data_IF_160561408259
#
_entry.id   IF_160561408259
#
_cell.length_a   1.000
_cell.length_b   1.000
_cell.length_c   1.000
_cell.angle_alpha   90.00
_cell.angle_beta   90.00
_cell.angle_gamma   90.00
#
_symmetry.space_group_name_H-M   'P 1'
#
loop_
_entity.id
_entity.type
_entity.pdbx_description
1 polymer ?
#
# COMPACT_ATOMS: atom_id res chain seq x y z
N UNK A 1 33.21 74.85 -25.98
CA UNK A 1 33.46 74.62 -27.45
C UNK A 1 32.58 73.72 -28.26
N UNK A 2 31.66 75.04 -29.09
CA UNK A 2 30.95 74.43 -29.87
C UNK A 2 30.83 72.91 -30.59
N UNK A 3 29.67 71.91 -31.07
CA UNK A 3 28.61 73.16 -31.62
C UNK A 3 26.65 71.71 -31.73
N UNK A 4 25.88 71.99 -31.23
CA UNK A 4 24.55 71.97 -32.63
C UNK A 4 23.94 70.91 -32.13
N UNK A 5 22.84 70.05 -31.61
CA UNK A 5 21.62 70.14 -32.69
C UNK A 5 20.96 69.25 -33.43
N UNK A 6 20.61 68.04 -33.47
CA UNK A 6 19.24 68.09 -33.46
C UNK A 6 17.92 67.21 -33.86
N UNK A 7 16.88 66.93 -33.17
CA UNK A 7 15.81 66.19 -34.03
C UNK A 7 15.95 64.28 -34.63
N UNK A 8 15.10 63.56 -34.09
CA UNK A 8 13.80 63.24 -34.75
C UNK A 8 13.30 63.29 -36.12
N UNK A 9 13.37 61.64 -36.11
CA UNK A 9 11.88 61.47 -36.58
C UNK A 9 11.67 59.60 -37.29
N UNK A 10 10.57 59.10 -36.77
CA UNK A 10 9.90 58.20 -37.63
C UNK A 10 10.87 57.32 -38.35
N UNK A 11 10.75 55.44 -37.55
CA UNK A 11 10.00 54.26 -38.64
C UNK A 11 9.46 53.41 -37.65
N UNK A 12 7.98 53.49 -37.54
CA UNK A 12 6.58 53.01 -37.50
C UNK A 12 7.58 51.44 -38.54
N UNK A 13 7.24 50.27 -38.12
CA UNK A 13 6.40 48.38 -38.75
C UNK A 13 6.93 47.31 -37.90
N UNK A 14 5.93 46.82 -37.39
CA UNK A 14 6.30 45.62 -37.10
C UNK A 14 6.24 44.57 -35.80
N UNK A 15 5.49 45.23 -35.09
CA UNK A 15 4.71 43.77 -33.60
C UNK A 15 3.90 43.10 -34.25
N UNK A 16 4.09 41.93 -35.01
CA UNK A 16 3.30 40.81 -35.40
C UNK A 16 2.79 40.04 -33.92
N UNK A 17 1.79 40.16 -33.92
CA UNK A 17 0.59 39.51 -32.75
C UNK A 17 0.97 37.94 -33.43
N UNK A 18 1.05 37.08 -32.87
CA UNK A 18 0.74 35.45 -32.66
C UNK A 18 -0.67 35.66 -32.50
N UNK A 19 -0.74 34.88 -33.31
CA UNK A 19 -2.58 34.27 -33.26
C UNK A 19 -2.50 33.39 -31.94
N UNK A 20 -3.45 34.09 -30.66
CA UNK A 20 -4.13 33.23 -29.70
C UNK A 20 -4.70 31.80 -30.18
N UNK A 21 -3.85 30.57 -30.19
CA UNK A 21 -5.14 29.66 -30.60
C UNK A 21 -6.00 29.30 -29.27
N UNK A 22 -7.29 29.70 -29.64
CA UNK A 22 -8.80 29.19 -29.02
C UNK A 22 -8.30 27.86 -29.17
N UNK A 23 -7.85 27.31 -27.82
CA UNK A 23 -7.69 25.89 -27.59
C UNK A 23 -9.70 25.27 -27.32
N UNK A 24 -10.29 25.38 -28.75
CA UNK A 24 -12.08 24.53 -28.48
C UNK A 24 -11.38 23.40 -27.30
N UNK A 25 -11.69 23.84 -26.28
CA UNK A 25 -12.23 22.76 -25.15
C UNK A 25 -13.41 22.79 -25.66
N UNK A 26 -13.66 21.23 -26.74
CA UNK A 26 -15.13 20.73 -26.68
C UNK A 26 -15.11 20.13 -24.98
N UNK A 27 -16.48 20.15 -24.85
CA UNK A 27 -16.95 19.75 -23.39
C UNK A 27 -17.01 18.00 -23.64
N UNK A 28 -15.73 17.63 -23.54
CA UNK A 28 -15.70 16.30 -23.24
C UNK A 28 -16.69 15.65 -22.09
N UNK A 29 -18.14 14.91 -22.82
CA UNK A 29 -18.57 14.40 -21.55
C UNK A 29 -18.31 13.00 -21.52
N UNK A 30 -17.80 12.89 -20.55
CA UNK A 30 -17.57 11.80 -19.75
C UNK A 30 -18.21 10.51 -19.00
N UNK A 31 -18.12 9.25 -19.00
CA UNK A 31 -19.19 8.41 -18.12
C UNK A 31 -19.42 8.85 -16.56
N UNK A 32 -19.89 9.00 -15.93
CA UNK A 32 -20.59 9.07 -14.91
C UNK A 32 -19.76 7.45 -14.18
N UNK A 33 -20.57 6.16 -14.70
CA UNK A 33 -19.99 5.09 -14.25
C UNK A 33 -19.74 3.87 -15.45
N UNK A 34 -19.32 2.87 -15.38
CA UNK A 34 -19.01 2.02 -16.37
C UNK A 34 -19.02 0.63 -15.83
N UNK A 35 -19.53 -0.51 -16.41
CA UNK A 35 -19.50 -1.81 -15.94
C UNK A 35 -18.55 -2.48 -16.40
N UNK A 36 -18.05 -3.37 -15.60
CA UNK A 36 -16.40 -4.19 -15.77
C UNK A 36 -16.92 -5.40 -15.56
N UNK A 37 -16.58 -6.42 -16.54
CA UNK A 37 -15.76 -7.82 -15.97
C UNK A 37 -14.61 -8.46 -15.30
N UNK A 38 -14.97 -8.56 -14.19
CA UNK A 38 -13.79 -9.22 -13.72
C UNK A 38 -13.70 -10.79 -13.16
N UNK A 39 -12.32 -11.48 -13.04
CA UNK A 39 -12.27 -12.78 -13.31
C UNK A 39 -12.69 -13.15 -11.79
N UNK A 40 -13.54 -14.19 -12.30
CA UNK A 40 -14.19 -15.08 -11.74
C UNK A 40 -13.19 -15.48 -10.49
N UNK A 41 -13.53 -15.98 -9.43
CA UNK A 41 -12.69 -16.44 -8.20
C UNK A 41 -12.80 -17.89 -8.24
N UNK A 42 -11.58 -18.62 -7.74
CA UNK A 42 -11.46 -20.26 -7.40
C UNK A 42 -12.05 -20.26 -6.44
N UNK A 43 -12.90 -21.31 -5.74
CA UNK A 43 -13.73 -21.33 -4.78
C UNK A 43 -13.06 -22.58 -3.69
N UNK A 44 -13.13 -22.03 -1.93
CA UNK A 44 -13.03 -23.51 -1.64
C UNK A 44 -14.37 -23.10 -0.55
N UNK A 45 -14.92 -24.33 -0.58
CA UNK A 45 -16.05 -24.46 0.50
C UNK A 45 -16.92 -23.29 0.11
N UNK A 46 -16.98 -23.02 -0.59
CA UNK A 46 -18.20 -21.69 -0.99
C UNK A 46 -18.73 -22.48 -1.92
N UNK A 47 -20.12 -22.06 -2.29
CA UNK A 47 -21.12 -22.52 -3.32
C UNK A 47 -20.95 -21.36 -4.30
N UNK A 48 -21.61 -20.33 -3.61
CA UNK A 48 -21.15 -18.41 -4.96
C UNK A 48 -20.13 -18.07 -3.86
N UNK A 49 -19.11 -16.93 -4.83
CA UNK A 49 -18.32 -15.96 -4.62
C UNK A 49 -18.75 -14.71 -5.35
N UNK A 50 -17.47 -14.02 -5.06
CA UNK A 50 -17.92 -12.45 -5.21
C UNK A 50 -18.48 -12.36 -7.22
N UNK A 51 -19.48 -11.35 -7.46
CA UNK A 51 -19.78 -11.37 -8.88
C UNK A 51 -18.49 -10.92 -9.56
N UNK A 52 -18.98 -11.58 -10.71
CA UNK A 52 -18.26 -11.12 -12.19
C UNK A 52 -18.29 -10.01 -12.85
N UNK A 53 -19.12 -9.22 -12.14
CA UNK A 53 -19.04 -7.92 -12.95
C UNK A 53 -19.37 -6.81 -11.85
N UNK A 54 -18.90 -5.91 -12.26
CA UNK A 54 -18.61 -4.71 -11.24
C UNK A 54 -18.93 -3.72 -12.06
N UNK A 55 -19.65 -2.49 -11.44
CA UNK A 55 -19.42 -1.12 -11.85
C UNK A 55 -18.45 -0.41 -10.94
N UNK A 56 -18.03 0.69 -11.85
CA UNK A 56 -16.69 1.44 -11.14
C UNK A 56 -17.28 2.83 -11.42
N UNK A 57 -17.61 3.52 -10.98
CA UNK A 57 -17.91 5.47 -11.02
C UNK A 57 -16.37 5.87 -11.56
N UNK A 58 -16.56 7.10 -12.08
CA UNK A 58 -15.68 7.64 -12.47
C UNK A 58 -14.46 8.53 -11.38
N UNK A 59 -15.45 9.05 -10.46
CA UNK A 59 -15.10 9.18 -9.33
C UNK A 59 -13.77 8.36 -8.53
N UNK A 60 -14.66 6.96 -8.26
CA UNK A 60 -13.64 6.09 -7.64
C UNK A 60 -12.52 5.81 -8.75
N UNK A 61 -12.93 6.02 -9.79
CA UNK A 61 -11.82 5.19 -10.83
C UNK A 61 -10.63 6.74 -10.43
N UNK A 62 -11.28 7.86 -9.99
CA UNK A 62 -9.78 8.88 -10.35
C UNK A 62 -9.28 8.87 -8.79
N UNK A 63 -9.95 8.68 -8.01
CA UNK A 63 -9.03 7.92 -6.48
C UNK A 63 -8.45 7.30 -6.67
N UNK A 64 -8.78 5.74 -7.12
CA UNK A 64 -8.27 4.43 -6.75
C UNK A 64 -6.99 4.87 -7.72
N UNK A 65 -6.82 5.43 -9.30
CA UNK A 65 -6.00 5.40 -9.84
C UNK A 65 -4.72 6.45 -9.35
N UNK A 66 -4.83 7.43 -8.57
CA UNK A 66 -4.20 8.66 -7.97
C UNK A 66 -3.76 7.40 -6.82
N UNK A 67 -4.35 7.52 -6.00
CA UNK A 67 -3.82 6.12 -4.27
C UNK A 67 -3.05 5.21 -5.38
N UNK A 68 -3.30 4.51 -5.96
CA UNK A 68 -1.93 3.75 -6.58
C UNK A 68 -0.59 4.31 -7.15
N UNK A 69 -0.82 5.46 -7.84
CA UNK A 69 -0.06 6.07 -7.94
C UNK A 69 1.20 6.75 -7.29
N UNK A 70 0.28 7.12 -6.57
CA UNK A 70 1.01 8.00 -4.99
C UNK A 70 1.62 6.49 -4.58
N UNK A 71 1.20 5.41 -4.06
CA UNK A 71 2.09 4.28 -3.48
C UNK A 71 3.29 4.28 -4.54
N UNK A 72 3.15 3.57 -6.04
CA UNK A 72 4.35 3.48 -7.02
C UNK A 72 5.46 4.31 -6.94
N UNK A 73 4.68 5.87 -6.77
CA UNK A 73 5.77 7.11 -6.85
C UNK A 73 6.78 7.18 -5.82
N UNK A 74 6.07 6.72 -4.21
CA UNK A 74 6.27 7.02 -2.86
C UNK A 74 7.69 5.52 -2.97
N UNK A 75 7.02 4.33 -3.67
CA UNK A 75 8.23 3.29 -3.41
C UNK A 75 9.78 3.40 -4.39
N UNK A 76 9.26 3.98 -5.36
CA UNK A 76 10.49 4.34 -6.51
C UNK A 76 11.64 5.36 -5.53
N UNK A 77 10.55 6.61 -4.80
CA UNK A 77 11.45 7.51 -4.28
C UNK A 77 12.25 6.68 -2.91
N UNK A 78 11.57 5.68 -2.07
CA UNK A 78 12.35 5.26 -1.12
C UNK A 78 13.54 4.31 -1.51
N UNK A 79 13.17 3.67 -3.35
CA UNK A 79 14.38 2.90 -3.72
C UNK A 79 15.38 4.02 -3.93
N UNK A 80 15.34 5.26 -4.38
CA UNK A 80 16.02 6.49 -4.75
C UNK A 80 17.23 6.59 -3.30
N UNK A 81 16.21 7.08 -2.32
CA UNK A 81 16.63 7.60 -1.00
C UNK A 81 17.82 6.15 -0.45
N UNK A 82 17.10 5.11 -0.30
CA UNK A 82 17.64 3.90 0.32
C UNK A 82 19.64 4.32 -0.65
N UNK A 83 19.46 4.45 -1.90
CA UNK A 83 20.75 3.92 -2.79
C UNK A 83 21.45 5.20 -2.18
N UNK A 84 20.97 5.81 -2.15
CA UNK A 84 21.63 7.44 -1.91
C UNK A 84 22.17 7.47 -0.19
N UNK A 85 22.06 6.66 0.50
CA UNK A 85 22.27 5.89 2.03
C UNK A 85 21.61 7.02 3.17
N UNK A 86 20.49 7.45 2.38
CA UNK A 86 19.39 8.28 3.41
C UNK A 86 18.71 7.51 4.44
N UNK A 87 17.78 6.57 3.79
CA UNK A 87 17.45 5.48 4.02
C UNK A 87 18.58 3.89 4.66
N UNK A 88 18.69 3.53 5.61
CA UNK A 88 19.17 2.35 6.27
C UNK A 88 18.35 1.06 6.62
N UNK A 89 19.17 0.41 7.03
CA UNK A 89 18.16 -1.06 7.51
C UNK A 89 17.58 -1.92 6.41
N UNK A 90 16.43 -1.93 6.83
CA UNK A 90 15.38 -2.95 6.02
C UNK A 90 14.85 -2.00 5.54
N UNK A 91 14.31 -1.96 4.13
CA UNK A 91 13.17 -1.26 3.21
C UNK A 91 12.72 -2.30 2.08
N UNK A 92 11.48 -2.56 2.29
CA UNK A 92 10.78 -3.58 1.34
C UNK A 92 9.86 -3.06 0.88
N UNK A 93 10.02 -3.26 -0.32
CA UNK A 93 8.97 -1.90 -1.51
C UNK A 93 7.95 -2.43 -2.22
N UNK A 94 6.42 -2.25 -1.71
CA UNK A 94 5.29 -2.90 -2.64
C UNK A 94 4.75 -2.88 -4.11
N UNK A 95 6.02 -2.40 -4.91
CA UNK A 95 5.34 -1.89 -6.12
C UNK A 95 5.09 -2.78 -7.08
N UNK A 96 4.26 -2.84 -7.61
CA UNK A 96 3.74 -4.11 -8.42
C UNK A 96 2.09 -4.97 -7.51
N UNK A 97 2.08 -4.37 -6.17
CA UNK A 97 1.51 -4.81 -5.46
C UNK A 97 0.45 -3.86 -5.14
N UNK A 98 -0.07 -2.85 -5.79
CA UNK A 98 -0.93 -1.79 -5.68
C UNK A 98 -2.14 -1.79 -5.76
N UNK A 99 -2.71 -2.67 -6.60
CA UNK A 99 -4.12 -3.18 -6.45
C UNK A 99 -4.57 -4.21 -4.79
N UNK A 100 -3.26 -4.55 -4.16
CA UNK A 100 -4.02 -5.37 -2.98
C UNK A 100 -4.27 -4.47 -2.19
N UNK A 101 -3.16 -3.14 -1.78
CA UNK A 101 -3.41 -2.12 -0.70
C UNK A 101 -4.65 -1.29 -0.95
N UNK A 102 -4.66 -0.80 -2.55
CA UNK A 102 -5.95 0.04 -2.67
C UNK A 102 -7.03 -0.07 -3.05
N UNK A 103 -6.89 -1.79 -3.39
CA UNK A 103 -8.37 -2.59 -3.48
C UNK A 103 -8.86 -3.35 -2.08
N UNK A 104 -8.40 -3.63 -1.51
CA UNK A 104 -8.63 -4.02 0.10
C UNK A 104 -8.97 -2.71 0.87
N UNK A 105 -8.38 -1.56 0.69
CA UNK A 105 -9.05 -0.09 1.41
C UNK A 105 -10.42 -0.06 0.70
N UNK A 106 -10.78 0.05 -0.80
CA UNK A 106 -11.91 0.21 -1.56
C UNK A 106 -12.67 -0.66 -1.03
N UNK A 107 -12.80 -1.79 -0.21
CA UNK A 107 -13.65 -2.76 -0.17
C UNK A 107 -14.09 -2.57 1.23
N UNK A 108 -13.41 -1.77 2.43
CA UNK A 108 -13.60 -2.07 3.71
C UNK A 108 -13.67 -0.65 4.34
N UNK A 109 -14.51 -0.83 6.15
CA UNK A 109 -14.94 0.56 6.07
C UNK A 109 -13.91 1.38 6.57
N UNK A 110 -13.41 2.35 7.07
CA UNK A 110 -12.45 3.27 7.57
C UNK A 110 -12.32 2.86 9.36
N UNK A 111 -13.37 1.84 10.04
CA UNK A 111 -13.90 1.62 11.30
C UNK A 111 -13.49 -0.08 10.94
N UNK A 112 -12.73 -0.55 10.31
CA UNK A 112 -12.31 -1.82 9.89
C UNK A 112 -10.46 -1.62 10.09
N UNK A 113 -10.23 -3.13 11.10
CA UNK A 113 -8.85 -3.52 11.06
C UNK A 113 -8.27 -3.69 10.11
N UNK A 114 -7.14 -3.80 10.37
CA UNK A 114 -5.85 -4.45 8.97
C UNK A 114 -4.56 -4.39 9.99
N UNK A 115 -3.76 -5.35 9.44
CA UNK A 115 -2.81 -5.94 9.87
C UNK A 115 -1.89 -6.89 8.82
N UNK A 116 -0.37 -6.26 8.99
CA UNK A 116 0.34 -7.17 7.50
C UNK A 116 1.93 -6.84 8.40
N UNK A 117 2.57 -7.55 7.23
CA UNK A 117 3.96 -7.99 7.75
C UNK A 117 4.83 -6.70 7.11
N UNK A 118 6.41 -6.87 6.99
CA UNK A 118 6.79 -5.47 6.84
C UNK A 118 7.50 -4.88 5.55
N UNK A 119 5.88 -5.48 4.44
CA UNK A 119 6.35 -4.58 3.28
C UNK A 119 4.94 -3.68 2.90
N UNK A 120 4.44 -2.83 4.27
CA UNK A 120 3.64 -1.90 4.69
C UNK A 120 3.66 -0.68 3.89
N UNK A 121 3.97 -0.38 3.98
CA UNK A 121 4.07 1.15 3.24
C UNK A 121 3.00 1.59 1.75
N UNK A 122 2.49 1.16 1.34
CA UNK A 122 1.34 1.38 0.87
C UNK A 122 0.34 1.27 1.80
N UNK A 123 0.16 -0.34 2.42
CA UNK A 123 -1.08 0.16 3.20
C UNK A 123 -0.92 1.48 4.51
N UNK A 124 -0.07 1.47 4.81
CA UNK A 124 0.11 2.89 6.01
C UNK A 124 -0.26 3.98 5.57
N UNK A 125 0.11 4.17 3.65
CA UNK A 125 -0.79 5.55 3.32
C UNK A 125 -2.49 5.13 2.93
N UNK A 126 -2.52 3.82 2.86
CA UNK A 126 -4.10 3.39 2.36
C UNK A 126 -5.09 4.08 3.73
N UNK A 127 -4.48 3.69 4.46
CA UNK A 127 -4.89 3.87 5.69
C UNK A 127 -4.79 5.05 6.85
N UNK A 128 -4.29 5.77 5.76
CA UNK A 128 -4.44 7.90 5.95
C UNK A 128 -3.48 8.19 6.36
N UNK A 129 -2.05 8.02 6.71
CA UNK A 129 -0.62 8.71 6.97
C UNK A 129 -0.49 8.94 5.72
N UNK A 130 0.01 10.26 5.97
CA UNK A 130 1.11 11.07 4.60
C UNK A 130 1.87 10.47 4.36
N UNK A 131 2.43 10.82 2.99
CA UNK A 131 3.51 10.09 2.42
C UNK A 131 4.78 10.72 3.17
N UNK A 132 4.28 12.26 3.75
CA UNK A 132 5.57 12.95 3.63
C UNK A 132 6.17 12.62 5.69
N UNK A 133 5.00 11.67 6.09
CA UNK A 133 5.28 11.20 7.54
C UNK A 133 5.87 9.59 7.42
N UNK A 134 5.06 8.90 6.28
CA UNK A 134 6.17 7.76 5.95
C UNK A 134 7.58 7.84 5.51
N UNK A 135 8.10 8.64 4.35
CA UNK A 135 9.12 9.01 4.34
C UNK A 135 10.18 9.58 5.21
N UNK A 136 9.06 10.37 5.99
CA UNK A 136 10.25 10.87 7.60
C UNK A 136 10.62 9.71 8.27
N UNK A 137 9.57 8.75 8.61
CA UNK A 137 10.09 7.44 9.41
C UNK A 137 11.19 6.58 8.81
N UNK A 138 10.95 6.37 7.00
CA UNK A 138 11.87 5.64 6.59
C UNK A 138 13.32 6.53 6.72
N UNK A 139 13.62 7.74 6.77
CA UNK A 139 14.57 7.96 6.81
C UNK A 139 15.30 8.50 8.16
N UNK A 140 14.44 8.15 9.24
CA UNK A 140 14.74 8.20 10.51
C UNK A 140 14.52 9.81 11.40
N UNK A 141 13.84 10.27 10.93
CA UNK A 141 13.40 11.49 11.45
C UNK A 141 12.31 12.06 12.40
N UNK A 142 12.47 13.23 13.07
CA UNK A 142 11.93 13.25 14.36
C UNK A 142 10.23 13.52 13.43
N UNK A 143 10.16 13.84 12.55
CA UNK A 143 8.37 13.85 11.99
C UNK A 143 7.95 12.70 11.19
N UNK A 144 8.88 11.26 11.34
CA UNK A 144 8.43 10.65 10.63
C UNK A 144 6.95 9.94 12.31
N UNK A 145 5.87 8.67 11.14
CA UNK A 145 5.29 8.69 11.72
C UNK A 145 5.21 7.94 13.43
N UNK A 146 6.55 7.20 13.27
CA UNK A 146 7.19 6.80 14.76
C UNK A 146 8.55 7.48 15.36
N UNK A 147 8.38 8.67 15.12
CA UNK A 147 9.27 9.24 15.49
C UNK A 147 10.88 9.09 15.10
N UNK A 148 11.13 8.23 14.06
CA UNK A 148 12.55 7.70 13.63
C UNK A 148 12.94 6.64 14.63
N UNK A 149 11.57 6.14 15.63
CA UNK A 149 11.97 4.80 16.60
C UNK A 149 11.90 3.43 15.84
N UNK A 150 10.91 3.57 14.86
CA UNK A 150 10.07 2.14 13.72
C UNK A 150 11.46 1.72 12.85
N UNK A 151 11.12 2.91 11.87
CA UNK A 151 11.70 2.73 10.43
C UNK A 151 10.67 2.09 9.68
N UNK A 152 11.76 1.55 8.64
CA UNK A 152 10.43 0.66 7.06
C UNK A 152 9.46 -0.36 8.15
N UNK A 153 9.75 -1.33 8.86
CA UNK A 153 8.91 -2.54 9.03
C UNK A 153 8.42 -2.03 10.11
N UNK A 154 7.82 -0.94 10.95
CA UNK A 154 7.00 -0.60 12.05
C UNK A 154 6.66 0.96 11.51
N UNK A 155 5.44 0.83 11.42
CA UNK A 155 4.51 1.88 11.15
C UNK A 155 3.28 1.74 11.14
N UNK A 156 2.65 2.44 11.91
CA UNK A 156 0.90 2.15 12.99
C UNK A 156 0.30 3.53 12.14
N UNK A 157 -1.44 2.82 12.14
CA UNK A 157 -2.17 4.40 12.35
C UNK A 157 -3.65 3.85 12.94
N UNK A 158 -4.60 4.56 12.70
CA UNK A 158 -5.93 4.46 12.86
C UNK A 158 -6.40 3.30 12.83
N UNK A 159 -6.11 2.22 13.03
CA UNK A 159 -6.96 0.81 13.04
C UNK A 159 -6.44 -0.02 11.51
N UNK A 160 -4.61 0.45 11.83
CA UNK A 160 -4.24 -0.46 11.35
C UNK A 160 -2.49 -0.51 12.06
N UNK A 161 -2.44 -1.67 12.65
CA UNK A 161 -2.11 -2.67 13.13
C UNK A 161 -0.65 -2.71 13.25
N UNK A 162 0.41 -2.10 12.25
CA UNK A 162 1.92 -2.27 12.18
C UNK A 162 2.27 -2.96 10.73
N UNK A 163 3.19 -2.15 10.50
CA UNK A 163 4.05 -3.72 9.92
C UNK A 163 4.71 -4.69 11.15
N UNK A 164 4.64 -5.94 10.49
CA UNK A 164 5.20 -6.07 11.65
C UNK A 164 6.45 -7.01 10.96
N UNK A 165 7.73 -7.29 11.87
CA UNK A 165 8.92 -7.88 11.39
C UNK A 165 9.50 -9.54 11.26
N UNK A 166 8.16 -9.89 12.31
CA UNK A 166 8.46 -11.31 12.71
C UNK A 166 7.40 -12.43 11.65
N UNK A 167 7.66 -13.09 10.95
CA UNK A 167 7.15 -13.77 9.29
C UNK A 167 6.27 -14.73 10.70
N UNK A 168 4.51 -14.33 10.31
CA UNK A 168 3.74 -14.95 10.91
C UNK A 168 3.01 -14.45 12.17
N UNK A 169 3.85 -13.39 12.56
CA UNK A 169 3.46 -13.39 14.14
C UNK A 169 2.16 -12.75 14.26
N UNK A 170 1.79 -11.80 13.13
CA UNK A 170 0.75 -10.74 12.65
C UNK A 170 -0.37 -11.27 12.26
N UNK A 171 -0.58 -12.65 12.62
CA UNK A 171 -1.37 -13.28 12.24
C UNK A 171 -2.52 -14.06 13.23
N UNK A 172 -1.53 -14.67 14.01
CA UNK A 172 -2.34 -14.43 15.70
C UNK A 172 -3.21 -12.67 16.45
N UNK A 173 -2.34 -11.90 16.17
CA UNK A 173 -2.86 -10.51 16.62
C UNK A 173 -3.79 -9.69 15.81
N UNK A 174 -4.13 -10.67 14.48
CA UNK A 174 -5.35 -9.99 13.74
C UNK A 174 -6.39 -10.65 13.85
N UNK A 175 -6.07 -11.77 14.60
CA UNK A 175 -7.72 -12.90 14.90
C UNK A 175 -7.67 -12.54 16.35
N UNK A 176 -6.72 -11.76 17.15
CA UNK A 176 -6.96 -11.33 18.35
C UNK A 176 -7.82 -9.67 18.25
N UNK A 177 -7.51 -9.07 17.19
CA UNK A 177 -8.35 -7.71 16.65
C UNK A 177 -9.46 -8.02 16.55
N UNK A 178 -9.75 -9.20 15.44
CA UNK A 178 -11.18 -9.91 14.98
C UNK A 178 -11.64 -10.22 16.66
N UNK A 179 -11.28 -10.90 17.16
CA UNK A 179 -11.83 -11.06 18.67
C UNK A 179 -12.45 -10.02 19.49
N UNK A 180 -11.71 -8.69 19.64
CA UNK A 180 -12.46 -7.93 20.00
C UNK A 180 -13.34 -7.04 19.41
N UNK A 181 -13.61 -7.06 17.77
CA UNK A 181 -14.37 -6.43 17.10
C UNK A 181 -15.86 -7.17 17.19
N UNK A 182 -15.62 -8.94 17.34
CA UNK A 182 -16.49 -9.57 17.74
C UNK A 182 -17.11 -9.33 19.16
N UNK A 183 -16.16 -9.43 20.07
CA UNK A 183 -16.48 -8.82 21.60
C UNK A 183 -17.03 -7.81 22.20
N UNK A 184 -16.83 -6.48 21.03
CA UNK A 184 -17.16 -5.21 21.22
C UNK A 184 -18.72 -4.93 20.25
N UNK A 185 -19.14 -6.13 19.73
CA UNK A 185 -20.09 -6.08 19.02
C UNK A 185 -20.74 -4.67 17.98
N UNK A 186 -19.31 -4.43 17.57
CA UNK A 186 -19.69 -3.18 16.60
C UNK A 186 -19.45 -3.08 15.32
N UNK A 187 -20.09 -4.53 14.86
CA UNK A 187 -19.77 -4.86 13.69
C UNK A 187 -18.72 -4.18 12.50
N UNK A 188 -17.40 -4.98 13.63
CA UNK A 188 -16.10 -4.54 12.56
C UNK A 188 -15.59 -5.61 12.24
N UNK A 189 -14.54 -5.83 11.16
CA UNK A 189 -14.18 -6.30 10.53
C UNK A 189 -12.55 -6.67 10.84
N UNK A 190 -11.41 -7.54 10.91
CA UNK A 190 -10.17 -7.70 10.97
C UNK A 190 -9.42 -8.09 9.66
N UNK A 191 -8.91 -7.52 8.60
CA UNK A 191 -7.89 -7.89 7.99
C UNK A 191 -6.31 -8.62 7.98
N UNK A 192 -6.08 -9.88 8.07
CA UNK A 192 -5.18 -10.16 8.92
C UNK A 192 -4.09 -10.71 7.83
N UNK A 193 -3.63 -9.97 7.28
CA UNK A 193 -2.46 -10.32 5.84
C UNK A 193 -1.02 -11.22 6.39
N UNK A 194 -0.42 -11.81 5.46
CA UNK A 194 0.58 -12.25 5.49
C UNK A 194 0.71 -12.97 4.14
N UNK A 195 2.13 -13.03 3.55
CA UNK A 195 2.89 -13.97 2.23
C UNK A 195 2.91 -15.01 2.07
N UNK A 196 3.29 -15.17 1.10
CA UNK A 196 3.43 -16.94 0.89
C UNK A 196 4.41 -17.76 1.43
N UNK A 197 5.44 -17.35 1.71
CA UNK A 197 6.07 -17.89 2.44
C UNK A 197 6.22 -17.41 4.02
N UNK A 198 4.85 -16.87 4.41
CA UNK A 198 4.67 -16.95 5.54
C UNK A 198 3.55 -18.17 5.74
N UNK A 199 3.02 -18.64 4.98
CA UNK A 199 1.75 -19.77 5.02
C UNK A 199 2.07 -20.59 5.32
N UNK A 200 3.08 -21.27 5.55
CA UNK A 200 3.95 -22.18 6.58
C UNK A 200 4.11 -21.95 7.71
N UNK A 201 4.14 -21.02 8.36
CA UNK A 201 4.13 -20.82 9.76
C UNK A 201 3.05 -21.64 10.71
N UNK A 202 3.59 -22.00 11.67
CA UNK A 202 2.72 -23.20 12.27
C UNK A 202 1.53 -21.90 13.17
N UNK A 203 1.72 -21.53 13.73
CA UNK A 203 1.10 -20.25 14.62
C UNK A 203 -0.32 -19.56 13.75
N UNK A 204 0.13 -19.76 12.25
CA UNK A 204 -0.72 -19.09 11.23
C UNK A 204 -2.37 -20.89 11.52
N UNK A 205 -1.92 -21.85 11.47
CA UNK A 205 -2.83 -22.89 11.16
C UNK A 205 -3.76 -22.74 12.93
N UNK A 206 -2.67 -22.66 13.81
CA UNK A 206 -3.21 -22.11 15.56
C UNK A 206 -4.28 -21.26 15.30
N UNK A 207 -4.40 -19.98 14.76
CA UNK A 207 -5.12 -19.08 14.46
C UNK A 207 -6.37 -19.18 13.77
N UNK A 208 -6.44 -19.96 12.77
CA UNK A 208 -7.13 -20.82 11.65
C UNK A 208 -8.21 -21.33 12.94
N UNK A 209 -7.59 -21.86 13.72
CA UNK A 209 -8.58 -23.46 14.29
C UNK A 209 -9.19 -22.54 15.24
N UNK A 210 -8.57 -21.00 15.56
CA UNK A 210 -9.27 -20.88 17.14
C UNK A 210 -10.26 -19.56 16.42
N UNK A 211 -10.18 -19.29 15.45
CA UNK A 211 -10.87 -18.02 14.75
C UNK A 211 -11.87 -18.75 14.52
N UNK A 212 -11.72 -20.22 13.67
CA UNK A 212 -12.95 -20.82 13.17
C UNK A 212 -13.97 -21.55 14.32
N UNK A 213 -13.57 -21.69 15.37
CA UNK A 213 -14.13 -22.12 16.47
C UNK A 213 -14.77 -21.44 17.06
N UNK A 214 -13.78 -20.03 17.09
CA UNK A 214 -14.83 -18.66 17.83
C UNK A 214 -15.68 -18.11 17.06
N UNK A 215 -15.54 -18.44 15.19
CA UNK A 215 -16.89 -17.40 14.41
C UNK A 215 -16.04 -15.95 14.19
N UNK A 216 -14.61 -15.85 14.38
CA UNK A 216 -13.92 -14.40 14.77
C UNK A 216 -14.30 -14.07 13.49
N UNK A 217 -14.74 -12.25 13.15
CA UNK A 217 -15.18 -11.66 11.94
C UNK A 217 -13.35 -11.68 11.36
N UNK A 218 -12.83 -12.70 10.87
CA UNK A 218 -11.54 -12.54 10.76
C UNK A 218 -11.02 -12.74 9.41
N UNK A 219 -10.93 -11.82 7.95
CA UNK A 219 -9.95 -12.10 6.73
C UNK A 219 -8.81 -12.56 6.93
N UNK A 220 -8.76 -13.96 6.98
CA UNK A 220 -6.79 -14.61 6.41
C UNK A 220 -6.81 -13.70 4.76
N UNK A 221 -5.23 -13.05 5.14
CA UNK A 221 -5.18 -12.70 3.38
C UNK A 221 -4.09 -13.08 3.18
N UNK A 222 -3.38 -14.31 2.09
CA UNK A 222 -2.38 -14.30 1.45
C UNK A 222 -2.12 -13.56 0.02
N UNK A 223 -0.72 -12.79 0.19
CA UNK A 223 -0.25 -11.92 -0.40
C UNK A 223 0.80 -12.96 -1.10
N UNK A 224 0.12 -13.70 -1.98
CA UNK A 224 0.82 -14.99 -2.64
C UNK A 224 1.84 -13.60 -3.93
N UNK A 225 3.12 -13.58 -4.49
CA UNK A 225 3.75 -12.66 -4.43
C UNK A 225 4.81 -13.79 -5.63
N UNK A 226 4.68 -15.10 -5.31
CA UNK A 226 5.53 -16.45 -5.62
C UNK A 226 6.89 -16.55 -5.19
N UNK A 227 7.23 -15.83 -4.32
CA UNK A 227 8.65 -15.81 -3.41
C UNK A 227 8.80 -15.61 -2.39
N UNK A 228 8.96 -16.20 -1.26
CA UNK A 228 9.52 -16.50 0.03
C UNK A 228 10.15 -15.79 -0.09
N UNK A 229 11.02 -14.73 0.16
CA UNK A 229 12.62 -13.74 0.16
C UNK A 229 12.92 -14.33 -1.33
N UNK A 230 13.71 -15.45 -1.14
CA UNK A 230 14.54 -16.36 -2.95
C UNK A 230 13.97 -17.47 -2.66
N UNK A 231 12.90 -17.98 -2.20
CA UNK A 231 12.25 -19.33 -2.63
C UNK A 231 11.21 -19.33 -3.29
N UNK A 232 10.72 -20.01 -4.26
CA UNK A 232 9.62 -20.10 -4.92
C UNK A 232 8.60 -20.77 -3.97
N UNK A 233 7.50 -19.88 -4.26
CA UNK A 233 6.02 -21.44 -3.85
C UNK A 233 6.29 -22.65 -3.85
N UNK A 234 6.42 -22.97 -4.93
CA UNK A 234 6.64 -24.73 -5.41
C UNK A 234 7.84 -25.24 -4.94
N UNK A 235 8.96 -24.77 -4.05
CA UNK A 235 9.67 -25.28 -2.95
C UNK A 235 9.60 -25.14 -1.63
N UNK A 236 8.75 -24.15 -1.55
CA UNK A 236 8.23 -23.42 0.25
C UNK A 236 7.36 -24.42 0.58
N UNK A 237 5.97 -24.53 -0.75
CA UNK A 237 5.12 -25.26 0.25
C UNK A 237 4.70 -26.44 -0.83
N UNK A 238 4.51 -27.97 -0.04
CA UNK A 238 3.86 -29.23 -1.12
C UNK A 238 2.54 -28.69 -1.76
N UNK A 239 1.55 -28.08 -1.41
CA UNK A 239 0.95 -27.45 -1.99
C UNK A 239 0.56 -26.36 -2.34
N UNK A 240 0.95 -25.29 -2.96
CA UNK A 240 0.69 -24.27 -3.82
C UNK A 240 -0.61 -22.90 -3.84
N UNK A 241 -1.50 -23.74 -3.27
CA UNK A 241 -3.64 -23.44 -3.48
C UNK A 241 -3.45 -22.66 -1.87
N UNK A 242 -3.11 -21.92 -1.76
CA UNK A 242 -2.69 -20.83 -0.55
C UNK A 242 -4.40 -20.84 0.43
N UNK A 243 -5.53 -20.41 -1.22
CA UNK A 243 -6.74 -19.92 -0.67
C UNK A 243 -7.11 -21.36 0.58
N UNK A 244 -6.96 -22.68 0.03
CA UNK A 244 -7.01 -23.55 0.54
C UNK A 244 -6.30 -24.54 1.96
N UNK A 245 -5.62 -23.42 2.22
CA UNK A 245 -4.45 -24.12 3.71
C UNK A 245 -5.06 -23.91 4.90
N UNK A 246 -6.39 -23.31 5.16
CA UNK A 246 -6.99 -23.46 6.35
C UNK A 246 -8.01 -24.61 6.68
N UNK A 247 -8.10 -25.33 5.32
CA UNK A 247 -8.88 -26.40 5.32
C UNK A 247 -10.11 -26.73 5.50
N UNK A 248 -10.56 -26.70 6.87
CA UNK A 248 -12.34 -26.25 7.44
C UNK A 248 -12.52 -24.64 7.17
N UNK A 249 -11.68 -23.73 7.05
CA UNK A 249 -12.15 -22.43 6.46
C UNK A 249 -12.44 -21.90 5.44
N UNK A 250 -13.58 -21.77 4.84
CA UNK A 250 -13.82 -21.23 3.51
C UNK A 250 -12.92 -20.37 3.04
N UNK A 251 -12.67 -20.48 1.75
CA UNK A 251 -11.76 -19.82 0.54
C UNK A 251 -11.64 -19.02 -0.44
N UNK A 252 -11.45 -18.39 -1.08
CA UNK A 252 -11.38 -17.95 -2.76
C UNK A 252 -9.77 -17.09 -3.01
N UNK A 253 -9.51 -17.76 -4.39
CA UNK A 253 -8.05 -17.35 -4.83
C UNK A 253 -8.73 -15.98 -6.07
N UNK A 254 -8.35 -14.88 -5.74
CA UNK A 254 -8.22 -13.40 -6.56
C UNK A 254 -7.07 -13.33 -7.51
N UNK A 255 -7.33 -12.12 -8.27
CA UNK A 255 -6.31 -11.72 -9.21
C UNK A 255 -5.93 -10.63 -8.58
N UNK A 256 -4.55 -10.65 -7.54
CA UNK A 256 -3.95 -9.54 -7.13
C UNK A 256 -3.46 -8.53 -7.95
N UNK A 257 -3.36 -8.89 -9.22
CA UNK A 257 -3.07 -7.22 -9.66
C UNK A 257 -4.26 -6.45 -10.67
N UNK A 258 -5.65 -7.29 -10.27
CA UNK A 258 -7.02 -6.24 -10.67
C UNK A 258 -7.23 -5.27 -9.30
N UNK A 259 -7.20 -4.48 -9.44
CA UNK A 259 -8.07 -3.47 -8.37
C UNK A 259 -9.34 -3.57 -8.08
N UNK A 260 -10.22 -4.20 -9.62
CA UNK A 260 -11.94 -4.11 -8.96
C UNK A 260 -11.67 -5.64 -8.80
N UNK A 261 -11.36 -6.75 -9.12
CA UNK A 261 -10.88 -8.32 -8.68
C UNK A 261 -10.97 -7.89 -6.97
N UNK A 262 -9.91 -7.40 -6.79
CA UNK A 262 -9.66 -7.21 -4.99
C UNK A 262 -10.49 -6.58 -4.60
N UNK A 263 -11.01 -5.65 -4.96
CA UNK A 263 -12.38 -4.59 -4.37
C UNK A 263 -13.78 -5.76 -3.84
N UNK A 264 -13.82 -6.19 -5.25
CA UNK A 264 -15.25 -6.87 -5.19
C UNK A 264 -14.96 -8.74 -4.35
N UNK A 265 -13.92 -8.82 -4.43
CA UNK A 265 -13.26 -10.18 -3.50
C UNK A 265 -13.60 -9.47 -1.76
N UNK A 266 -13.17 -8.18 -1.51
CA UNK A 266 -12.96 -8.09 -0.28
C UNK A 266 -14.32 -7.36 0.48
N UNK A 267 -15.06 -6.94 -0.44
CA UNK A 267 -16.79 -6.62 -0.25
C UNK A 267 -17.32 -7.88 0.18
N UNK A 268 -17.37 -9.17 -0.75
CA UNK A 268 -17.75 -10.34 -0.31
C UNK A 268 -16.90 -10.96 0.93
N UNK A 269 -15.97 -10.43 1.51
CA UNK A 269 -15.34 -11.73 2.57
C UNK A 269 -15.66 -10.71 3.85
N UNK A 270 -15.79 -9.43 3.42
CA UNK A 270 -16.23 -8.62 4.49
C UNK A 270 -18.27 -8.61 5.15
N UNK A 271 -18.39 -9.01 3.91
CA UNK A 271 -19.90 -9.48 3.84
C UNK A 271 -20.49 -10.27 4.68
N UNK A 272 -19.44 -11.63 4.00
CA UNK A 272 -19.20 -12.72 4.97
C UNK A 272 -19.43 -12.84 6.16
N UNK A 273 -18.04 -12.03 6.54
CA UNK A 273 -17.14 -11.99 8.20
C UNK A 273 -18.33 -11.15 9.55
N UNK A 274 -19.34 -10.32 8.48
CA UNK A 274 -20.23 -9.62 9.21
C UNK A 274 -21.26 -10.21 9.28
N UNK A 275 -21.86 -11.07 8.69
CA UNK A 275 -22.71 -11.99 8.99
C UNK A 275 -22.52 -12.83 9.79
N UNK A 276 -21.53 -13.03 10.53
CA UNK A 276 -21.63 -13.39 11.28
C UNK A 276 -21.27 -15.25 11.17
N UNK A 277 -20.64 -15.97 10.08
CA UNK A 277 -20.28 -16.90 9.36
C UNK A 277 -18.98 -17.07 10.01
N UNK A 278 -17.90 -16.67 10.28
CA UNK A 278 -16.50 -16.67 11.03
C UNK A 278 -15.77 -16.07 9.89
N UNK A 279 -14.55 -17.11 10.25
CA UNK A 279 -13.15 -16.57 9.61
C UNK A 279 -13.58 -16.50 7.59
N UNK A 280 -12.61 -16.09 7.07
CA UNK A 280 -12.76 -16.46 5.62
C UNK A 280 -11.09 -16.37 5.05
N UNK A 281 -10.62 -17.12 3.83
CA UNK A 281 -9.75 -16.94 3.56
C UNK A 281 -9.66 -16.27 2.01
N UNK A 282 -8.64 -15.66 1.36
CA UNK A 282 -8.59 -14.69 0.56
C UNK A 282 -7.08 -14.66 -0.04
N UNK A 283 -6.29 -15.63 -0.91
CA UNK A 283 -5.45 -15.00 -1.83
C UNK A 283 -5.47 -14.49 -2.51
N UNK A 284 -4.71 -13.33 -2.44
CA UNK A 284 -4.21 -12.50 -3.86
C UNK A 284 -3.03 -12.92 -4.21
N UNK A 285 -3.40 -13.11 -5.87
CA UNK A 285 -2.18 -13.52 -6.41
C UNK A 285 -1.49 -12.64 -7.30
N UNK A 286 -0.37 -11.76 -6.76
CA UNK A 286 0.11 -10.30 -7.34
C UNK A 286 1.59 -10.49 -7.18
N UNK A 287 2.26 -9.65 -7.77
CA UNK A 287 3.55 -9.26 -7.90
C UNK A 287 4.48 -8.75 -7.15
N UNK A 288 5.77 -8.94 -6.99
CA UNK A 288 6.67 -7.89 -6.35
C UNK A 288 7.33 -7.08 -7.44
N UNK A 289 8.17 -6.66 -8.27
CA UNK A 289 8.85 -5.97 -8.93
C UNK A 289 9.89 -5.88 -8.25
N UNK A 290 10.69 -5.13 -7.46
CA UNK A 290 11.73 -4.84 -6.35
C UNK A 290 12.07 -6.83 -6.10
N UNK A 291 13.00 -6.84 -5.51
CA UNK A 291 13.47 -7.98 -4.78
C UNK A 291 13.05 -7.95 -3.52
N UNK A 292 13.64 -8.74 -2.36
CA UNK A 292 12.54 -8.98 -1.71
C UNK A 292 12.88 -7.91 -0.59
N UNK A 293 14.32 -7.38 -0.40
CA UNK A 293 14.35 -5.84 0.29
C UNK A 293 15.48 -5.04 -0.56
N UNK A 294 15.64 -3.87 0.01
CA UNK A 294 16.54 -3.31 -0.95
C UNK A 294 18.61 -4.10 -1.30
N UNK A 295 18.37 -4.79 0.13
CA UNK A 295 19.49 -5.74 -0.47
C UNK A 295 19.62 -6.86 -1.21
N UNK A 296 18.50 -7.12 -1.78
CA UNK A 296 18.21 -8.32 -2.95
C UNK A 296 18.09 -8.09 -4.21
N UNK A 297 19.10 -8.36 -5.09
CA UNK A 297 18.88 -7.49 -6.17
C UNK A 297 17.40 -8.38 -7.51
N UNK A 298 16.96 -9.62 -6.60
CA UNK A 298 15.71 -10.16 -7.22
C UNK A 298 16.39 -11.05 -8.27
N UNK A 299 17.63 -11.57 -9.15
CA UNK A 299 17.62 -11.99 -9.84
C UNK A 299 18.26 -13.39 -10.30
N UNK A 300 18.69 -13.86 -8.91
CA UNK A 300 19.37 -15.03 -8.63
C UNK A 300 18.19 -16.25 -8.68
N UNK A 301 16.95 -16.26 -8.63
CA UNK A 301 16.00 -16.84 -8.20
C UNK A 301 14.21 -16.79 -8.89
N UNK A 302 15.01 -15.73 -9.99
CA UNK A 302 13.75 -15.52 -11.15
C UNK A 302 14.44 -14.99 -12.27
N UNK A 303 14.31 -14.55 -13.56
CA UNK A 303 14.99 -13.97 -14.25
C UNK A 303 14.22 -13.02 -14.45
N UNK A 304 14.95 -11.50 -15.65
CA UNK A 304 14.73 -10.03 -15.63
C UNK A 304 12.94 -9.77 -16.45
N UNK A 305 13.12 -11.41 -17.35
CA UNK A 305 12.49 -11.68 -18.79
C UNK A 305 10.54 -11.73 -17.99
N UNK A 306 10.68 -12.72 -16.38
CA UNK A 306 9.11 -12.63 -16.01
C UNK A 306 8.67 -11.59 -15.03
N UNK A 307 10.02 -10.64 -14.54
CA UNK A 307 9.51 -9.23 -14.12
C UNK A 307 8.81 -8.74 -15.32
N UNK A 308 9.54 -8.22 -16.06
CA UNK A 308 9.27 -7.30 -17.59
C UNK A 308 7.93 -7.90 -18.01
N UNK A 309 7.18 -9.39 -18.30
CA UNK A 309 6.59 -9.67 -18.61
C UNK A 309 5.10 -9.38 -17.93
N UNK A 310 5.26 -9.68 -16.36
CA UNK A 310 4.14 -8.99 -15.58
C UNK A 310 4.27 -7.78 -15.56
N UNK A 311 5.01 -6.95 -15.62
CA UNK A 311 5.26 -5.48 -15.65
C UNK A 311 4.16 -5.02 -16.91
N UNK A 312 4.45 -5.51 -18.30
CA UNK A 312 4.28 -4.88 -19.06
C UNK A 312 2.59 -6.00 -19.90
N UNK A 313 2.23 -6.84 -19.27
CA UNK A 313 1.15 -7.56 -19.55
C UNK A 313 0.21 -7.25 -18.02
N UNK A 314 0.08 -7.32 -16.91
CA UNK A 314 -0.55 -6.70 -15.68
C UNK A 314 -0.30 -6.07 -14.59
N UNK A 315 -0.08 -4.64 -15.28
CA UNK A 315 1.10 -3.84 -14.08
C UNK A 315 -0.70 -3.01 -13.63
N UNK A 316 -0.97 -3.27 -12.46
CA UNK A 316 -2.09 -2.76 -11.60
C UNK A 316 -2.74 -0.98 -12.28
N UNK A 317 -1.89 -0.68 -12.31
CA UNK A 317 -2.36 1.10 -12.89
C UNK A 317 -2.29 1.27 -14.60
N UNK A 318 -1.29 0.39 -15.30
CA UNK A 318 -1.75 -0.33 -16.33
C UNK A 318 -3.16 -0.26 -16.43
N UNK A 319 -3.78 -1.39 -16.39
CA UNK A 319 -4.43 -2.13 -16.32
C UNK A 319 -5.92 -1.25 -15.78
N UNK A 320 -6.32 -0.43 -14.87
CA UNK A 320 -6.96 0.45 -14.39
C UNK A 320 -7.53 1.82 -15.23
N UNK A 321 -5.43 1.98 -15.97
CA UNK A 321 -6.02 3.22 -16.69
C UNK A 321 -6.54 2.93 -17.98
N UNK A 322 -6.33 1.96 -18.93
CA UNK A 322 -6.90 1.07 -19.83
C UNK A 322 -8.28 1.06 -19.99
N UNK A 323 -9.00 0.35 -18.91
CA UNK A 323 -10.65 0.42 -18.15
C UNK A 323 -10.84 1.60 -18.35
N UNK A 324 -10.42 3.07 -17.67
CA UNK A 324 -10.87 3.77 -17.56
C UNK A 324 -11.11 4.86 -18.82
N UNK A 325 -9.68 4.82 -19.37
CA UNK A 325 -9.86 5.31 -20.93
C UNK A 325 -10.46 4.75 -21.81
N UNK A 326 -10.66 3.33 -22.12
CA UNK A 326 -11.66 2.74 -23.19
C UNK A 326 -13.15 2.53 -22.63
N UNK A 327 -13.66 3.18 -21.21
CA UNK A 327 -15.09 3.29 -21.00
C UNK A 327 -14.91 4.59 -21.08
N UNK A 328 -14.66 5.71 -21.34
CA UNK A 328 -14.64 7.19 -21.27
C UNK A 328 -15.11 7.83 -19.91
N UNK A 329 -14.20 7.11 -18.95
CA UNK A 329 -14.53 6.87 -17.62
C UNK A 329 -13.30 8.29 -17.27
N UNK A 330 -12.41 8.50 -18.41
CA UNK A 330 -11.52 9.66 -18.04
C UNK A 330 -10.43 9.71 -19.33
N UNK A 331 -10.00 10.83 -19.53
CA UNK A 331 -9.05 10.56 -20.53
C UNK A 331 -7.69 10.35 -20.26
N UNK A 332 -6.76 10.14 -21.03
CA UNK A 332 -5.51 10.63 -21.45
C UNK A 332 -4.44 11.28 -20.50
N UNK A 333 -5.33 12.52 -20.96
CA UNK A 333 -4.37 13.93 -20.58
C UNK A 333 -5.07 14.11 -19.06
N UNK A 334 -6.19 13.47 -18.49
CA UNK A 334 -6.42 13.90 -17.11
C UNK A 334 -5.78 12.96 -16.14
N UNK A 335 -5.14 11.69 -16.65
CA UNK A 335 -4.88 10.59 -15.61
C UNK A 335 -3.02 11.74 -15.92
N UNK A 336 -2.37 11.87 -16.87
CA UNK A 336 -1.38 12.60 -16.79
C UNK A 336 -1.08 13.65 -16.29
N UNK A 337 -2.17 14.62 -15.73
CA UNK A 337 -2.32 15.36 -14.69
C UNK A 337 -2.29 15.03 -13.53
N UNK A 338 -2.75 14.19 -12.95
CA UNK A 338 -2.91 13.83 -11.86
C UNK A 338 -1.17 12.56 -11.61
N UNK A 339 -0.38 12.24 -12.37
CA UNK A 339 0.65 11.63 -12.43
C UNK A 339 1.74 13.08 -12.27
N UNK A 340 1.23 13.92 -12.49
CA UNK A 340 2.29 14.77 -12.54
C UNK A 340 2.51 15.62 -11.07
N UNK A 341 0.94 15.72 -10.73
CA UNK A 341 0.51 16.54 -8.86
C UNK A 341 1.12 15.14 -8.23
N UNK A 342 0.78 13.96 -8.53
CA UNK A 342 1.34 13.01 -7.40
C UNK A 342 2.94 13.23 -7.78
N UNK A 343 3.78 13.11 -8.37
CA UNK A 343 5.13 13.06 -8.77
C UNK A 343 5.54 14.87 -7.71
N UNK A 344 4.64 15.43 -7.44
CA UNK A 344 5.19 16.91 -7.50
C UNK A 344 5.01 16.49 -5.61
N UNK A 345 3.89 15.75 -5.31
CA UNK A 345 3.87 15.39 -3.46
C UNK A 345 4.76 14.58 -3.24
N UNK A 346 5.22 13.47 -3.80
CA UNK A 346 6.45 13.00 -3.31
C UNK A 346 7.68 13.68 -3.60
N UNK A 347 7.94 14.53 -4.27
CA UNK A 347 9.50 15.58 -4.12
C UNK A 347 9.44 16.69 -3.35
N UNK A 348 7.99 16.80 -2.82
CA UNK A 348 7.99 17.51 -1.85
C UNK A 348 7.72 16.76 -0.31
N UNK A 349 7.32 15.92 -0.43
CA UNK A 349 7.37 14.61 0.67
C UNK A 349 9.22 14.27 0.91
N UNK A 350 9.66 14.30 0.24
CA UNK A 350 11.24 13.75 -0.06
C UNK A 350 12.50 14.45 0.42
N UNK A 351 11.91 15.92 -0.45
CA UNK A 351 12.50 16.97 0.39
C UNK A 351 12.83 17.27 1.73
N UNK A 352 10.93 17.21 2.73
CA UNK A 352 10.65 17.63 3.82
C UNK A 352 11.53 16.14 4.37
N UNK A 353 11.37 14.99 4.03
CA UNK A 353 12.46 13.72 4.99
C UNK A 353 13.46 14.05 4.74
N UNK A 354 13.98 14.32 3.72
CA UNK A 354 15.61 14.94 3.81
C UNK A 354 16.28 15.80 4.54
N UNK A 355 15.40 16.90 4.70
CA UNK A 355 15.83 18.11 5.84
C UNK A 355 15.05 18.33 6.99
N UNK A 356 14.24 17.40 7.58
CA UNK A 356 13.88 17.42 8.75
C UNK A 356 14.81 16.75 9.62
N UNK A 357 15.55 16.98 10.66
CA UNK A 357 16.36 16.71 11.67
C UNK A 357 15.78 15.13 12.56
N UNK A 358 17.04 14.41 12.93
CA UNK A 358 17.05 13.15 13.69
C UNK A 358 16.36 13.85 14.94
N UNK A 359 15.77 12.62 15.40
CA UNK A 359 15.19 13.06 17.14
C UNK A 359 16.27 13.16 18.11
N UNK A 360 16.12 14.04 19.09
CA UNK A 360 17.04 14.21 20.14
C UNK A 360 17.44 12.97 20.79
N UNK A 361 18.62 13.54 21.10
CA UNK A 361 19.51 11.70 21.94
C UNK A 361 18.73 11.75 23.50
N UNK A 362 17.67 12.81 23.46
CA UNK A 362 17.28 12.79 25.14
C UNK A 362 16.13 12.13 25.20
N UNK A 363 15.13 11.75 24.18
CA UNK A 363 13.94 11.09 23.50
C UNK A 363 14.51 9.65 23.59
N UNK A 364 15.66 9.20 23.79
CA UNK A 364 16.16 7.84 23.12
C UNK A 364 15.04 7.05 24.18
N UNK A 365 15.44 7.37 25.48
CA UNK A 365 14.83 6.02 26.48
C UNK A 365 13.26 6.18 26.48
N UNK A 366 12.14 7.35 25.66
CA UNK A 366 10.93 7.49 25.77
C UNK A 366 9.95 5.97 25.26
N UNK A 367 8.97 5.97 26.12
CA UNK A 367 7.59 5.47 25.43
C UNK A 367 8.10 3.94 25.41
N UNK A 368 8.79 3.40 26.12
CA UNK A 368 8.76 2.12 26.56
C UNK A 368 7.84 1.40 27.84
N UNK A 369 7.11 2.42 28.47
CA UNK A 369 5.93 1.93 28.98
C UNK A 369 4.70 3.08 28.92
N UNK A 370 3.68 2.39 28.75
CA UNK A 370 2.09 3.62 28.67
C UNK A 370 1.39 3.71 30.24
N UNK A 371 1.56 5.12 29.86
CA UNK A 371 0.41 5.27 31.10
C UNK A 371 1.47 4.99 32.88
N UNK A 372 3.19 5.40 32.65
CA UNK A 372 3.63 5.11 33.76
C UNK A 372 4.04 6.50 33.96
N UNK A 373 4.45 7.00 35.21
CA UNK A 373 5.43 7.62 36.27
C UNK A 373 6.68 7.82 35.44
N UNK A 374 7.15 9.17 34.68
CA UNK A 374 9.01 9.08 34.67
C UNK A 374 10.15 8.34 35.19
N UNK A 375 10.95 7.84 34.41
CA UNK A 375 11.65 6.72 35.41
C UNK A 375 12.87 6.80 34.30
N UNK A 376 14.24 6.44 34.95
CA UNK A 376 15.27 6.82 34.46
C UNK A 376 15.83 5.00 33.94
N UNK A 377 16.32 5.26 32.47
CA UNK A 377 16.89 3.91 31.73
C UNK A 377 18.15 3.90 31.53
N UNK A 378 18.86 2.62 32.13
CA UNK A 378 20.41 2.94 32.25
C UNK A 378 21.13 2.59 30.33
N UNK A 379 22.07 3.40 30.25
CA UNK A 379 22.41 3.78 28.73
C UNK A 379 23.83 2.56 28.84
N UNK A 380 25.06 2.76 27.52
CA UNK A 380 25.81 1.39 27.28
C UNK A 380 26.20 1.61 28.81
N UNK A 381 26.87 2.45 29.53
CA UNK A 381 27.27 1.81 31.19
C UNK A 381 26.29 2.45 32.23
N UNK A 382 26.92 2.42 33.30
CA UNK A 382 25.71 2.78 34.61
C UNK A 382 25.61 4.13 35.08
N UNK A 383 26.63 5.28 34.16
CA UNK A 383 26.71 6.78 34.61
C UNK A 383 25.59 7.67 33.22
N UNK A 384 25.92 6.37 32.41
CA UNK A 384 24.48 6.98 31.17
C UNK A 384 23.02 6.69 31.81
N UNK A 385 22.42 7.65 31.30
CA UNK A 385 21.17 7.62 31.58
C UNK A 385 20.04 8.23 31.03
N UNK A 386 19.06 7.42 30.40
CA UNK A 386 18.32 8.46 29.79
C UNK A 386 16.86 8.64 30.12
N UNK A 387 15.81 9.74 30.70
CA UNK A 387 14.89 9.83 30.91
C UNK A 387 14.02 9.03 29.66
N UNK A 388 12.77 7.49 30.57
CA UNK A 388 11.78 7.73 29.95
C UNK A 388 10.30 8.09 30.10
N UNK A 389 9.51 8.54 29.14
CA UNK A 389 8.33 9.20 29.48
C UNK A 389 7.45 8.42 28.58
N UNK A 390 5.99 8.02 28.88
CA UNK A 390 5.14 7.68 28.40
C UNK A 390 4.76 8.44 26.88
#
# INVERSE_FOLDING_TARGET
>A
MRKMLAAVSRVLSGVAQKPASRVLVASRHFANDATFEIKKCDLHRLEEGPPVTTVLTREDGLKYYRMMQTVRRMELKADQLYKQKIIRGFCHLCDGQEACCVGLEAGINPTDHLITAYRAHGFTFTRGLSVREILAELTGRRGGCAKGKGGSMHMYAKNFYGGNGIVGAQVPLGAGIALACKYNGKDEVCLTLYGDGAANQGQIFEAYNMAALWKLPCIFICENNRYGMGTSVERAAASTDYYKRGDFIPGLRVDGMDILCVREATKFAAAYCRSGKGPILMELQTYRYHGHSMSDPGVSYRTREEIQEVRSKSDPIMLLKDRMVNSNLASVEELKEIDVEVRKEIEDAAQFATADPEPPLEELGYHIYCNDPPFEVRGANQWIKFKSIS
#
